data_IF_652651677132
#
_entry.id   IF_652651677132
#
_cell.length_a   1.000
_cell.length_b   1.000
_cell.length_c   1.000
_cell.angle_alpha   90.00
_cell.angle_beta   90.00
_cell.angle_gamma   90.00
#
_symmetry.space_group_name_H-M   'P 1'
#
loop_
_entity.id
_entity.type
_entity.pdbx_description
1 polymer ?
#
# COMPACT_ATOMS: atom_id res chain seq x y z
N UNK A 1 10.50 -10.19 12.90
CA UNK A 1 10.44 -9.78 11.21
C UNK A 1 10.23 -8.34 10.75
N UNK A 2 10.95 -8.32 9.80
CA UNK A 2 10.69 -6.79 9.18
C UNK A 2 10.59 -7.05 7.32
N UNK A 3 9.40 -7.15 7.08
CA UNK A 3 9.12 -8.00 5.63
C UNK A 3 8.99 -6.43 4.84
N UNK A 4 8.25 -6.54 3.94
CA UNK A 4 7.97 -5.27 3.12
C UNK A 4 6.71 -4.41 3.69
N UNK A 5 5.96 -5.24 4.41
CA UNK A 5 4.63 -4.79 4.98
C UNK A 5 4.81 -4.44 6.59
N UNK A 6 4.47 -3.78 7.30
CA UNK A 6 3.94 -3.46 8.46
C UNK A 6 2.86 -2.65 9.20
N UNK A 7 2.24 -3.81 9.85
CA UNK A 7 1.11 -2.81 10.61
C UNK A 7 0.83 -2.56 12.02
N UNK A 8 0.74 -1.22 12.13
CA UNK A 8 0.50 -0.42 13.11
C UNK A 8 -0.52 -0.83 13.86
N UNK A 9 -0.97 -0.48 14.50
CA UNK A 9 -2.19 -0.83 15.54
C UNK A 9 -2.76 0.90 16.03
N UNK A 10 -3.52 1.12 15.81
CA UNK A 10 -4.45 2.30 16.29
C UNK A 10 -5.43 2.67 17.11
N UNK A 11 -6.03 1.78 16.96
CA UNK A 11 -7.15 1.45 17.43
C UNK A 11 -7.97 -0.46 17.55
N UNK A 12 -8.68 -0.49 18.67
CA UNK A 12 -9.03 -1.77 18.82
C UNK A 12 -10.32 -2.17 19.46
N UNK A 13 -10.99 -3.01 19.15
CA UNK A 13 -11.79 -3.81 20.08
C UNK A 13 -11.92 -5.02 20.74
N UNK A 14 -11.63 -5.29 21.80
CA UNK A 14 -11.90 -6.87 22.69
C UNK A 14 -12.73 -7.31 22.61
N UNK A 15 -13.15 -8.20 22.92
CA UNK A 15 -14.42 -9.19 23.27
C UNK A 15 -13.68 -10.38 24.00
N UNK A 16 -13.16 -10.33 25.62
CA UNK A 16 -12.47 -11.33 26.53
C UNK A 16 -13.52 -12.30 26.56
N UNK A 17 -13.00 -13.74 26.98
CA UNK A 17 -13.91 -14.56 27.50
C UNK A 17 -14.75 -15.03 26.36
N UNK A 18 -14.60 -15.32 25.34
CA UNK A 18 -15.54 -15.92 24.59
C UNK A 18 -15.23 -17.57 25.07
N UNK A 19 -16.50 -18.16 25.22
CA UNK A 19 -16.33 -20.06 25.15
C UNK A 19 -17.94 -20.32 23.95
N UNK A 20 -17.15 -21.09 23.70
CA UNK A 20 -18.53 -22.09 22.84
C UNK A 20 -19.89 -22.05 23.21
N UNK A 21 -20.94 -21.82 22.55
CA UNK A 21 -22.26 -21.49 23.24
C UNK A 21 -23.45 -20.66 23.02
N UNK A 22 -24.55 -20.52 22.98
CA UNK A 22 -25.64 -19.95 22.46
C UNK A 22 -25.37 -18.25 22.97
N UNK A 23 -25.78 -17.36 21.94
CA UNK A 23 -25.92 -15.76 22.23
C UNK A 23 -27.08 -15.64 21.05
N UNK A 24 -27.27 -13.74 21.52
CA UNK A 24 -28.19 -14.02 20.78
C UNK A 24 -26.98 -12.84 19.47
N UNK A 25 -27.13 -13.04 18.36
CA UNK A 25 -26.20 -12.47 16.93
C UNK A 25 -26.42 -10.84 17.60
N UNK A 26 -25.37 -10.28 17.10
CA UNK A 26 -25.47 -8.23 16.97
C UNK A 26 -26.29 -8.01 16.01
N UNK A 27 -26.97 -6.71 16.18
CA UNK A 27 -28.05 -5.96 16.11
C UNK A 27 -27.61 -5.43 14.86
N UNK A 28 -26.10 -5.24 14.57
CA UNK A 28 -25.44 -4.76 13.46
C UNK A 28 -25.68 -5.56 12.34
N UNK A 29 -25.74 -7.10 12.38
CA UNK A 29 -25.72 -7.89 11.61
C UNK A 29 -27.54 -8.26 10.47
N UNK A 30 -27.53 -7.63 9.63
CA UNK A 30 -29.32 -7.77 9.06
C UNK A 30 -29.23 -8.88 9.29
N UNK A 31 -29.29 -9.54 8.40
CA UNK A 31 -30.02 -11.18 8.36
C UNK A 31 -30.27 -12.02 9.81
N UNK A 32 -29.88 -11.04 10.71
CA UNK A 32 -29.85 -11.56 12.03
C UNK A 32 -31.23 -10.95 12.86
N UNK A 33 -31.82 -10.23 12.29
CA UNK A 33 -32.90 -9.80 12.84
C UNK A 33 -33.99 -10.37 12.93
N UNK A 34 -34.99 -10.27 13.54
CA UNK A 34 -35.90 -10.93 13.85
C UNK A 34 -37.00 -10.56 14.49
N UNK A 35 -38.35 -10.90 14.13
CA UNK A 35 -39.47 -10.60 15.30
C UNK A 35 -40.06 -11.91 15.67
N UNK A 36 -40.16 -12.74 14.75
CA UNK A 36 -40.79 -14.23 15.56
C UNK A 36 -39.40 -15.33 15.19
N UNK A 37 -39.88 -16.28 15.99
CA UNK A 37 -38.41 -17.94 15.52
C UNK A 37 -38.67 -18.25 14.41
N UNK A 38 -39.83 -18.00 13.25
CA UNK A 38 -39.89 -18.48 12.16
C UNK A 38 -38.84 -17.74 11.18
N UNK A 39 -38.85 -16.78 11.65
CA UNK A 39 -37.28 -15.76 10.92
C UNK A 39 -36.05 -16.40 11.04
N UNK A 40 -35.38 -17.02 11.94
CA UNK A 40 -34.47 -17.48 12.17
C UNK A 40 -34.29 -18.71 12.31
N UNK A 41 -34.31 -19.60 10.66
CA UNK A 41 -34.78 -21.44 10.30
C UNK A 41 -33.31 -21.60 11.24
N UNK A 42 -33.84 -22.98 11.86
CA UNK A 42 -32.59 -23.62 12.68
C UNK A 42 -31.95 -24.38 11.26
N UNK A 43 -30.42 -24.08 11.85
CA UNK A 43 -29.38 -24.85 10.72
C UNK A 43 -29.01 -24.54 9.91
N UNK A 44 -29.20 -22.67 9.63
CA UNK A 44 -28.59 -21.91 9.04
C UNK A 44 -27.54 -21.26 8.96
N UNK A 45 -26.60 -20.85 8.43
CA UNK A 45 -25.53 -19.98 8.63
C UNK A 45 -26.26 -18.47 8.98
N UNK A 46 -25.95 -17.78 9.79
CA UNK A 46 -25.92 -16.28 9.55
C UNK A 46 -25.24 -15.47 8.61
N UNK A 47 -25.56 -14.96 7.62
CA UNK A 47 -24.74 -13.64 6.47
C UNK A 47 -24.04 -13.03 6.95
N UNK A 48 -22.80 -13.32 6.54
CA UNK A 48 -21.78 -11.99 7.19
C UNK A 48 -21.89 -12.42 9.08
N UNK A 49 -22.29 -12.81 9.61
CA UNK A 49 -22.83 -13.32 10.99
C UNK A 49 -20.99 -13.99 11.60
N UNK A 50 -21.66 -14.54 12.63
CA UNK A 50 -20.93 -15.00 13.79
C UNK A 50 -21.22 -16.28 14.20
N UNK A 51 -22.41 -17.31 13.52
CA UNK A 51 -22.45 -18.52 14.35
C UNK A 51 -23.56 -18.96 13.64
N UNK A 52 -24.30 -20.01 13.35
CA UNK A 52 -25.29 -20.64 13.15
C UNK A 52 -26.74 -20.43 13.69
N UNK A 53 -27.40 -20.07 12.80
CA UNK A 53 -29.42 -19.92 13.59
C UNK A 53 -29.55 -21.02 14.44
N UNK A 54 -30.60 -20.79 15.70
CA UNK A 54 -30.69 -22.05 16.62
C UNK A 54 -32.30 -22.33 16.22
N UNK A 55 -33.07 -21.60 16.10
CA UNK A 55 -34.46 -21.60 15.75
C UNK A 55 -35.34 -20.23 16.73
N UNK A 56 -34.52 -19.63 16.90
CA UNK A 56 -34.94 -19.14 18.29
C UNK A 56 -34.83 -17.64 17.88
N UNK A 57 -35.73 -16.49 18.32
CA UNK A 57 -35.38 -14.96 18.01
C UNK A 57 -35.73 -15.15 19.72
N UNK A 58 -34.51 -13.74 19.90
CA UNK A 58 -33.97 -13.48 21.47
C UNK A 58 -34.19 -12.04 21.36
N UNK A 59 -34.35 -11.64 22.55
CA UNK A 59 -34.25 -9.94 22.89
C UNK A 59 -32.47 -9.74 23.04
N UNK A 60 -31.83 -8.63 22.04
CA UNK A 60 -30.51 -8.41 22.24
C UNK A 60 -30.67 -7.45 23.18
N UNK A 61 -31.65 -6.71 22.97
CA UNK A 61 -31.84 -5.12 23.75
C UNK A 61 -33.19 -5.00 24.20
N UNK A 62 -33.58 -4.00 25.24
CA UNK A 62 -35.24 -3.62 25.37
C UNK A 62 -35.86 -2.97 24.20
N UNK A 63 -35.20 -2.68 22.96
CA UNK A 63 -35.93 -2.54 21.30
C UNK A 63 -35.75 -3.51 19.89
N UNK A 64 -34.55 -4.32 20.38
CA UNK A 64 -34.12 -5.06 19.42
C UNK A 64 -34.09 -6.63 19.95
N UNK A 65 -34.38 -7.44 18.92
CA UNK A 65 -34.40 -8.94 19.03
C UNK A 65 -33.66 -9.11 17.87
N UNK A 66 -32.94 -10.27 17.50
CA UNK A 66 -31.85 -11.12 16.81
C UNK A 66 -32.09 -12.49 16.98
N UNK A 67 -31.42 -13.20 16.24
CA UNK A 67 -32.01 -14.76 16.07
C UNK A 67 -30.60 -15.27 16.80
N UNK A 68 -30.96 -16.32 18.07
CA UNK A 68 -30.02 -17.06 18.91
C UNK A 68 -29.04 -17.29 17.74
N UNK A 69 -27.53 -17.87 18.33
CA UNK A 69 -26.68 -18.33 17.72
C UNK A 69 -25.69 -19.48 18.06
N UNK A 70 -25.72 -20.41 17.49
CA UNK A 70 -24.07 -21.30 17.99
C UNK A 70 -23.15 -21.15 17.82
N UNK A 71 -22.22 -20.46 18.21
CA UNK A 71 -20.68 -19.88 18.19
C UNK A 71 -20.10 -19.05 19.36
N UNK A 72 -18.97 -18.40 19.36
CA UNK A 72 -18.60 -17.67 20.27
C UNK A 72 -19.18 -16.79 21.05
N UNK A 73 -19.28 -16.80 21.96
CA UNK A 73 -20.23 -16.25 22.85
C UNK A 73 -19.78 -15.70 23.97
N UNK A 74 -20.00 -14.45 24.34
CA UNK A 74 -20.26 -13.05 23.80
C UNK A 74 -20.01 -12.98 22.37
N UNK A 75 -21.29 -12.13 21.45
CA UNK A 75 -20.64 -11.66 20.08
C UNK A 75 -20.35 -10.49 20.21
N UNK A 76 -18.96 -10.09 18.86
CA UNK A 76 -18.59 -9.02 18.99
C UNK A 76 -19.29 -7.73 19.08
N UNK A 77 -18.93 -6.56 20.10
CA UNK A 77 -19.40 -5.85 20.24
C UNK A 77 -18.90 -5.27 19.14
N UNK A 78 -19.85 -3.94 17.83
CA UNK A 78 -19.53 -3.50 16.61
C UNK A 78 -19.44 -2.17 17.40
N UNK A 79 -19.95 -1.49 17.90
CA UNK A 79 -19.04 0.10 18.59
C UNK A 79 -18.06 0.54 18.63
N UNK A 80 -17.80 1.45 17.54
CA UNK A 80 -16.70 1.96 17.43
C UNK A 80 -16.36 3.29 18.46
N UNK A 81 -15.20 3.10 19.11
CA UNK A 81 -14.86 4.46 19.99
C UNK A 81 -14.99 5.95 19.20
N UNK A 82 -15.58 7.26 19.83
CA UNK A 82 -15.41 8.39 19.13
C UNK A 82 -13.88 8.77 18.79
N UNK A 83 -12.90 8.33 19.25
CA UNK A 83 -11.51 8.97 19.37
C UNK A 83 -10.48 7.36 19.33
N UNK A 84 -9.75 7.05 18.41
CA UNK A 84 -8.74 6.24 18.70
C UNK A 84 -8.02 5.96 20.01
N UNK A 85 -8.21 4.84 20.33
CA UNK A 85 -7.59 3.94 22.10
C UNK A 85 -6.05 4.69 21.69
N UNK A 86 -5.29 4.41 20.46
CA UNK A 86 -3.66 4.68 20.82
C UNK A 86 -3.55 5.44 19.62
N UNK A 87 -3.78 6.99 20.33
CA UNK A 87 -3.60 8.07 19.76
C UNK A 87 -2.02 8.67 19.54
N UNK A 88 -1.57 8.32 20.63
CA UNK A 88 0.22 8.38 20.59
C UNK A 88 0.93 7.49 19.60
N UNK A 89 0.00 6.50 18.85
CA UNK A 89 1.38 6.24 17.83
C UNK A 89 1.09 6.89 16.34
N UNK A 90 0.55 8.30 16.20
CA UNK A 90 1.08 9.18 15.72
C UNK A 90 2.60 10.07 15.59
N UNK A 91 3.06 9.65 16.86
CA UNK A 91 4.15 9.92 17.75
C UNK A 91 5.21 8.96 17.43
N UNK A 92 4.85 7.78 16.91
CA UNK A 92 5.89 6.68 16.59
C UNK A 92 6.41 6.82 15.47
N UNK A 93 7.75 6.03 15.64
CA UNK A 93 8.46 6.30 14.24
C UNK A 93 9.20 5.23 13.94
N UNK A 94 8.99 5.22 12.48
CA UNK A 94 9.66 3.89 11.96
C UNK A 94 10.99 4.32 11.21
N UNK A 95 11.82 2.75 11.46
CA UNK A 95 13.59 3.13 11.00
C UNK A 95 13.05 2.42 9.85
N UNK A 96 13.31 2.53 8.33
CA UNK A 96 13.34 1.79 6.99
C UNK A 96 14.47 1.84 6.80
N UNK A 97 15.13 0.72 6.38
CA UNK A 97 16.35 0.43 5.74
C UNK A 97 16.27 -0.30 5.03
N UNK A 98 16.98 0.17 3.96
CA UNK A 98 16.53 -0.26 2.42
C UNK A 98 18.05 -0.37 1.57
N UNK A 99 18.37 -1.63 0.83
CA UNK A 99 19.83 -1.46 0.25
C UNK A 99 19.45 -1.53 -1.17
N UNK A 100 19.73 -1.20 -2.27
CA UNK A 100 19.68 -1.62 -3.55
C UNK A 100 20.74 -2.00 -4.18
N UNK A 101 20.77 -3.07 -5.08
CA UNK A 101 21.86 -3.69 -5.63
C UNK A 101 21.35 -3.74 -7.40
N UNK A 102 22.54 -2.78 -8.23
CA UNK A 102 22.23 -2.94 -9.57
C UNK A 102 23.44 -4.20 -9.86
N UNK A 103 22.81 -5.28 -10.39
CA UNK A 103 23.84 -6.50 -10.43
C UNK A 103 24.44 -6.10 -12.09
N UNK A 104 23.56 -5.62 -12.71
CA UNK A 104 24.24 -5.08 -14.58
C UNK A 104 25.66 -4.57 -14.07
N UNK A 105 25.78 -3.27 -13.27
CA UNK A 105 26.65 -2.59 -12.56
C UNK A 105 27.86 -2.76 -11.75
N UNK A 106 27.35 -4.17 -11.04
CA UNK A 106 28.11 -4.26 -10.21
C UNK A 106 28.03 -2.78 -8.13
N UNK A 107 26.76 -2.40 -8.52
CA UNK A 107 27.07 -1.22 -7.42
C UNK A 107 26.01 -1.48 -6.76
N UNK A 108 26.20 -1.08 -5.21
CA UNK A 108 25.17 -1.58 -3.95
C UNK A 108 24.95 -0.26 -3.78
N UNK A 109 24.07 0.36 -3.39
CA UNK A 109 23.83 1.82 -2.29
C UNK A 109 22.51 1.64 -1.09
N UNK A 110 23.20 2.12 0.13
CA UNK A 110 21.79 1.76 1.00
C UNK A 110 21.53 3.39 1.26
N UNK A 111 20.10 3.36 1.36
CA UNK A 111 19.60 4.57 1.82
C UNK A 111 20.13 5.35 3.02
N UNK A 112 20.55 4.55 4.18
CA UNK A 112 21.32 5.13 5.29
C UNK A 112 22.73 5.83 4.89
N UNK A 113 23.00 7.17 5.28
CA UNK A 113 24.03 7.75 5.49
C UNK A 113 25.05 6.49 6.26
N UNK A 114 25.94 6.65 5.65
CA UNK A 114 27.40 5.99 6.09
C UNK A 114 28.16 6.86 7.14
N UNK A 115 27.78 6.76 8.72
CA UNK A 115 28.59 7.68 9.44
C UNK A 115 28.66 7.18 10.49
N UNK A 116 30.03 7.86 11.00
CA UNK A 116 31.03 6.76 12.38
C UNK A 116 30.32 7.59 13.78
N UNK A 117 29.20 8.89 13.90
CA UNK A 117 28.29 8.93 14.75
C UNK A 117 27.03 7.87 14.84
N UNK A 118 27.16 7.46 16.24
CA UNK A 118 26.16 6.82 17.02
C UNK A 118 25.02 7.65 17.51
N UNK A 119 25.13 8.62 17.01
CA UNK A 119 24.05 9.67 17.84
C UNK A 119 22.64 9.99 16.88
N UNK A 120 23.80 10.27 15.37
CA UNK A 120 22.68 10.32 14.53
C UNK A 120 21.68 9.89 13.86
N UNK A 121 21.26 8.55 13.72
CA UNK A 121 20.42 7.75 13.78
C UNK A 121 19.03 7.56 15.28
N UNK A 122 19.46 8.80 16.19
CA UNK A 122 18.65 8.38 17.49
C UNK A 122 18.30 10.08 17.48
N UNK A 123 18.44 10.87 16.79
CA UNK A 123 17.95 12.19 16.45
C UNK A 123 17.10 12.36 15.61
N UNK A 124 17.83 12.40 14.23
CA UNK A 124 17.22 12.40 13.27
C UNK A 124 16.07 12.23 12.55
N UNK A 125 15.43 12.98 12.22
CA UNK A 125 13.63 12.54 11.71
C UNK A 125 14.02 12.80 9.84
N UNK A 126 12.98 11.83 9.11
CA UNK A 126 13.17 12.37 7.86
C UNK A 126 12.50 13.65 7.38
N UNK A 127 13.32 14.55 6.67
CA UNK A 127 12.59 15.53 6.06
C UNK A 127 13.05 15.68 4.87
N UNK A 128 12.39 15.91 3.73
CA UNK A 128 12.54 15.94 1.91
C UNK A 128 13.57 17.10 2.21
N UNK A 129 13.95 18.01 2.74
CA UNK A 129 14.49 19.69 2.57
C UNK A 129 15.87 19.18 3.09
N UNK A 130 15.64 18.79 5.14
CA UNK A 130 16.69 19.40 5.70
C UNK A 130 17.30 18.09 5.72
N UNK A 131 16.68 16.90 6.07
CA UNK A 131 17.28 15.71 6.46
C UNK A 131 16.82 14.03 5.32
N UNK A 132 17.13 14.36 3.93
CA UNK A 132 16.50 13.50 2.63
C UNK A 132 17.20 12.22 2.89
N UNK A 133 18.18 11.91 4.11
CA UNK A 133 19.31 10.89 4.12
C UNK A 133 18.82 10.34 5.16
N UNK A 134 18.26 10.77 6.33
CA UNK A 134 17.78 10.08 7.11
C UNK A 134 16.09 8.96 7.17
N UNK A 135 16.93 8.04 7.54
CA UNK A 135 15.69 6.78 7.85
C UNK A 135 14.92 6.46 8.45
N UNK A 136 14.41 7.49 9.53
CA UNK A 136 13.02 7.45 10.56
C UNK A 136 12.10 8.31 10.08
N UNK A 137 10.77 7.76 9.79
CA UNK A 137 10.22 8.34 9.62
C UNK A 137 8.96 8.70 10.59
N UNK A 138 8.42 9.77 10.83
CA UNK A 138 7.34 10.04 12.02
C UNK A 138 6.23 9.36 11.61
N UNK A 139 5.24 8.50 12.07
CA UNK A 139 4.41 7.97 11.55
C UNK A 139 2.87 9.84 10.74
N UNK A 140 3.20 10.37 11.73
CA UNK A 140 2.28 11.80 11.57
C UNK A 140 2.71 11.59 9.81
N UNK A 141 3.60 12.20 9.88
CA UNK A 141 4.14 13.26 8.50
C UNK A 141 3.75 12.12 7.39
N UNK A 142 4.28 10.80 7.87
CA UNK A 142 3.82 9.76 6.79
C UNK A 142 2.35 9.99 6.41
N UNK A 143 1.41 9.56 6.79
CA UNK A 143 0.32 10.04 6.88
C UNK A 143 -0.34 11.27 6.20
N UNK A 144 0.66 12.77 6.62
CA UNK A 144 0.49 13.99 6.22
C UNK A 144 0.62 13.73 4.76
N UNK A 145 2.01 13.66 4.35
CA UNK A 145 2.26 13.50 3.03
C UNK A 145 1.57 12.36 1.94
N UNK A 146 0.53 11.61 2.40
CA UNK A 146 0.23 11.06 1.80
C UNK A 146 -1.48 11.55 1.85
N UNK A 147 -1.48 13.12 2.33
CA UNK A 147 -2.86 14.04 1.86
C UNK A 147 -3.69 13.42 2.96
N UNK A 148 -3.39 12.95 3.92
CA UNK A 148 -4.94 12.53 4.73
C UNK A 148 -4.12 12.44 6.69
N UNK A 149 -5.14 12.97 7.10
CA UNK A 149 -5.43 13.08 8.81
C UNK A 149 -5.33 12.17 9.02
N UNK A 150 -4.25 11.86 10.59
CA UNK A 150 -3.90 10.98 11.04
C UNK A 150 -5.23 10.58 12.33
N UNK A 151 -6.00 11.21 12.84
CA UNK A 151 -7.09 11.07 13.73
C UNK A 151 -8.04 9.93 12.99
N UNK A 152 -8.63 10.91 11.33
CA UNK A 152 -9.57 10.30 10.87
C UNK A 152 -8.94 8.83 10.77
N UNK A 153 -8.15 8.52 9.50
CA UNK A 153 -6.96 6.97 9.36
C UNK A 153 -6.88 6.25 10.39
N UNK A 154 -6.58 6.57 11.79
CA UNK A 154 -6.49 5.80 13.01
C UNK A 154 -8.49 5.54 13.77
N UNK A 155 -8.85 5.95 13.26
CA UNK A 155 -10.34 5.11 13.80
C UNK A 155 -10.78 4.13 13.40
N UNK A 156 -10.49 4.49 11.63
CA UNK A 156 -11.58 2.74 10.78
C UNK A 156 -10.15 2.20 10.63
N UNK A 157 -8.72 2.36 10.27
CA UNK A 157 -7.60 2.07 9.71
C UNK A 157 -7.72 2.46 8.38
N UNK A 158 -6.47 2.35 8.22
CA UNK A 158 -6.11 2.19 6.02
C UNK A 158 -4.26 1.71 6.05
N UNK A 159 -4.40 2.06 4.37
CA UNK A 159 -3.11 0.93 3.87
C UNK A 159 -2.59 2.59 3.40
N UNK A 160 -1.33 2.83 3.35
CA UNK A 160 0.10 4.07 3.31
C UNK A 160 0.48 3.12 2.21
N UNK A 161 0.61 3.25 0.74
CA UNK A 161 2.10 2.94 0.14
C UNK A 161 2.96 4.01 0.54
N UNK A 162 4.27 3.27 0.74
CA UNK A 162 5.26 3.97 0.89
C UNK A 162 6.67 3.44 -0.50
N UNK A 163 6.54 4.17 -1.43
CA UNK A 163 7.32 4.12 -2.55
C UNK A 163 8.99 4.46 -2.56
N UNK A 164 9.86 3.68 -2.29
CA UNK A 164 11.27 4.48 -2.41
C UNK A 164 11.64 3.85 -4.07
N UNK A 165 11.88 4.98 -4.60
CA UNK A 165 12.31 5.41 -6.24
C UNK A 165 13.93 5.69 -6.08
N UNK A 166 14.82 5.04 -6.74
CA UNK A 166 16.42 4.77 -6.83
C UNK A 166 16.15 5.00 -8.46
N UNK A 167 16.81 6.59 -8.96
CA UNK A 167 16.94 6.79 -10.44
C UNK A 167 17.95 7.91 -10.15
N UNK A 168 19.43 6.15 -10.37
CA UNK A 168 20.74 6.65 -10.59
C UNK A 168 21.41 6.73 -11.94
N UNK A 169 22.05 7.82 -11.64
CA UNK A 169 22.99 8.01 -12.61
C UNK A 169 24.63 7.54 -12.40
N UNK A 170 25.09 6.71 -12.79
CA UNK A 170 25.84 5.93 -12.49
C UNK A 170 27.54 6.58 -13.17
N UNK A 171 27.20 7.33 -14.04
CA UNK A 171 28.42 8.24 -14.57
C UNK A 171 28.91 9.37 -13.41
N UNK A 172 27.88 9.11 -12.65
CA UNK A 172 28.25 10.70 -11.93
C UNK A 172 28.45 9.79 -10.36
N UNK A 173 29.27 10.59 -8.89
CA UNK A 173 29.32 10.09 -8.06
C UNK A 173 28.44 8.89 -7.44
N UNK A 174 28.47 8.10 -6.57
CA UNK A 174 27.79 7.04 -5.73
C UNK A 174 26.82 7.95 -4.83
N UNK A 175 27.44 9.07 -4.26
CA UNK A 175 26.92 9.80 -3.45
C UNK A 175 26.01 11.05 -4.18
N UNK A 176 25.51 11.11 -5.33
CA UNK A 176 24.51 11.58 -5.82
C UNK A 176 23.12 10.52 -5.95
N UNK A 177 23.21 9.88 -6.03
CA UNK A 177 22.12 8.36 -6.27
C UNK A 177 21.57 8.55 -4.78
N UNK A 178 20.95 8.72 -4.70
CA UNK A 178 19.97 9.49 -2.96
C UNK A 178 18.27 8.73 -3.68
N UNK A 179 17.74 7.93 -2.91
CA UNK A 179 16.28 7.35 -2.77
C UNK A 179 15.44 8.47 -3.05
N UNK A 180 14.34 8.82 -3.23
CA UNK A 180 13.15 9.70 -3.37
C UNK A 180 12.27 8.57 -2.70
N UNK A 181 11.54 9.62 -2.10
CA UNK A 181 10.12 8.76 -0.44
C UNK A 181 8.91 9.08 -1.16
N UNK A 182 7.52 8.58 -1.86
CA UNK A 182 6.67 9.46 -2.24
C UNK A 182 5.86 7.96 -1.42
N UNK A 183 4.95 8.95 -0.40
CA UNK A 183 3.52 8.42 0.30
C UNK A 183 2.24 8.46 -1.07
N UNK A 184 1.61 7.38 -0.36
CA UNK A 184 0.15 7.70 -1.12
C UNK A 184 -0.94 6.70 -0.40
N UNK A 185 -2.65 7.44 -0.23
CA UNK A 185 -3.27 6.47 0.27
C UNK A 185 -3.47 5.29 -0.65
N UNK A 186 -4.04 3.85 0.26
CA UNK A 186 -3.86 2.71 -1.21
C UNK A 186 -5.60 2.46 -0.53
N UNK A 187 -5.59 2.40 0.92
CA UNK A 187 -6.79 2.00 1.12
C UNK A 187 -7.98 2.74 2.48
N UNK A 188 -8.74 2.82 2.64
CA UNK A 188 -9.82 3.73 3.62
C UNK A 188 -10.54 2.59 4.51
N UNK A 189 -10.09 1.91 5.84
CA UNK A 189 -11.17 1.34 6.69
C UNK A 189 -10.48 -0.41 6.54
N UNK A 190 -9.11 -0.69 6.66
CA UNK A 190 -8.11 -1.43 7.29
C UNK A 190 -8.23 -2.03 8.38
N UNK A 191 -8.90 -3.04 8.46
CA UNK A 191 -9.27 -3.94 9.84
C UNK A 191 -8.79 -5.55 9.66
N UNK A 192 -8.74 -6.18 10.78
CA UNK A 192 -8.29 -7.23 10.87
C UNK A 192 -9.02 -8.14 12.25
N UNK A 193 -8.84 -9.49 12.24
CA UNK A 193 -9.12 -10.35 13.78
C UNK A 193 -8.13 -11.16 13.76
N UNK A 194 -8.18 -11.50 14.84
CA UNK A 194 -6.72 -11.96 15.95
C UNK A 194 -7.32 -12.83 16.77
N UNK A 195 -7.11 -14.00 17.14
CA UNK A 195 -7.83 -14.52 18.27
C UNK A 195 -6.75 -15.33 19.59
N UNK A 196 -6.78 -14.98 20.90
CA UNK A 196 -6.09 -15.43 21.50
C UNK A 196 -6.89 -16.84 22.36
N UNK A 197 -6.65 -18.39 22.27
CA UNK A 197 -7.13 -18.93 22.66
C UNK A 197 -6.44 -19.92 24.11
N UNK A 198 -7.37 -19.96 24.89
CA UNK A 198 -6.57 -20.51 26.20
C UNK A 198 -7.70 -21.56 27.40
N UNK A 199 -7.62 -21.94 28.11
CA UNK A 199 -8.09 -22.78 28.64
C UNK A 199 -8.62 -22.36 30.33
N UNK A 200 -10.07 -22.51 30.73
CA UNK A 200 -10.12 -22.11 32.17
C UNK A 200 -10.25 -23.34 32.97
N UNK A 201 -10.29 -22.90 33.85
CA UNK A 201 -10.31 -23.93 34.59
C UNK A 201 -11.12 -25.16 35.45
N UNK A 202 -12.30 -25.31 34.59
CA UNK A 202 -13.19 -26.15 34.17
C UNK A 202 -12.64 -26.85 32.62
N UNK A 203 -11.49 -26.92 32.46
CA UNK A 203 -11.18 -27.03 31.19
C UNK A 203 -12.05 -26.65 29.88
N UNK A 204 -12.90 -26.05 30.08
CA UNK A 204 -13.76 -25.50 29.31
C UNK A 204 -12.59 -24.12 28.13
N UNK A 205 -12.57 -24.49 26.62
CA UNK A 205 -11.93 -23.76 25.41
C UNK A 205 -12.36 -22.01 25.64
N UNK A 206 -11.68 -21.28 26.14
CA UNK A 206 -11.97 -19.94 25.90
C UNK A 206 -11.00 -19.41 25.01
N UNK A 207 -11.43 -17.63 24.13
CA UNK A 207 -10.32 -16.89 23.46
C UNK A 207 -10.52 -15.84 23.99
N UNK A 208 -10.18 -14.79 23.65
CA UNK A 208 -9.67 -13.26 23.61
C UNK A 208 -10.05 -13.10 22.14
N UNK A 209 -11.17 -12.52 21.66
CA UNK A 209 -11.28 -11.95 20.37
C UNK A 209 -10.78 -10.55 20.35
N UNK A 210 -9.70 -10.00 18.74
CA UNK A 210 -8.83 -8.95 19.32
C UNK A 210 -9.44 -8.25 17.61
N UNK A 211 -10.24 -7.20 17.25
CA UNK A 211 -10.46 -6.90 16.09
C UNK A 211 -9.54 -5.54 15.69
N UNK A 212 -8.90 -5.71 14.84
CA UNK A 212 -7.98 -4.52 15.23
C UNK A 212 -7.89 -3.69 13.66
N UNK A 213 -7.99 -1.99 14.18
CA UNK A 213 -7.69 -1.27 13.55
C UNK A 213 -6.40 -0.89 13.19
N UNK A 214 -5.43 -0.15 12.32
CA UNK A 214 -4.60 0.15 12.21
C UNK A 214 -4.75 0.81 11.02
N UNK A 215 -2.98 1.39 10.61
CA UNK A 215 -2.37 1.84 9.37
C UNK A 215 -1.19 0.81 9.22
N UNK A 216 -1.52 0.42 8.01
CA UNK A 216 -0.55 -0.78 6.83
C UNK A 216 0.36 -0.28 5.97
N UNK A 217 1.71 -0.71 6.40
CA UNK A 217 2.41 0.28 5.66
C UNK A 217 3.22 -0.74 4.63
N UNK A 218 2.56 -0.07 3.52
CA UNK A 218 3.29 -1.12 2.35
C UNK A 218 4.33 -0.89 1.38
N UNK A 219 5.49 -1.30 1.99
CA UNK A 219 6.98 -0.49 1.39
C UNK A 219 7.20 -1.43 -0.14
N UNK A 220 7.42 -0.48 -1.30
CA UNK A 220 7.50 -1.11 -2.30
C UNK A 220 9.01 -0.30 -2.88
N UNK A 221 9.77 -0.60 -3.45
CA UNK A 221 11.14 -0.47 -3.71
C UNK A 221 11.24 -0.20 -5.79
N UNK A 222 11.47 1.26 -6.20
CA UNK A 222 11.34 0.92 -7.70
C UNK A 222 13.19 1.29 -8.06
N UNK A 223 13.73 0.77 -8.85
CA UNK A 223 15.35 1.07 -8.77
C UNK A 223 15.85 1.33 -10.15
N UNK A 224 16.31 2.52 -11.39
CA UNK A 224 16.72 2.29 -12.59
C UNK A 224 18.16 2.81 -12.05
N UNK A 225 19.29 2.43 -12.78
CA UNK A 225 20.15 2.61 -13.26
C UNK A 225 20.77 2.92 -14.53
N UNK A 226 21.05 4.14 -14.60
CA UNK A 226 21.78 4.53 -16.08
C UNK A 226 23.37 4.19 -15.96
N UNK A 227 24.53 3.91 -16.87
CA UNK A 227 26.14 4.24 -17.10
C UNK A 227 25.99 4.29 -18.68
N UNK A 228 26.95 5.29 -18.79
CA UNK A 228 27.55 4.96 -19.99
C UNK A 228 27.93 3.93 -20.87
N UNK A 229 27.66 3.28 -21.94
CA UNK A 229 27.98 2.03 -22.23
C UNK A 229 28.53 2.34 -24.10
N UNK A 230 29.74 2.21 -24.69
CA UNK A 230 29.62 2.56 -26.07
C UNK A 230 28.61 1.99 -27.04
N UNK A 231 28.16 0.56 -26.83
CA UNK A 231 27.79 -0.42 -27.82
C UNK A 231 25.98 0.47 -27.98
N UNK A 232 25.36 0.66 -26.94
CA UNK A 232 23.81 1.67 -27.21
C UNK A 232 24.40 3.05 -27.58
N UNK A 233 25.16 3.43 -27.01
CA UNK A 233 25.88 5.06 -27.90
C UNK A 233 26.11 5.03 -29.56
N UNK A 234 26.90 3.83 -30.10
CA UNK A 234 26.76 3.37 -31.31
C UNK A 234 25.63 3.31 -32.12
N UNK A 235 24.83 2.18 -31.30
CA UNK A 235 23.79 1.89 -32.02
C UNK A 235 22.56 3.37 -31.80
N UNK A 236 22.55 4.46 -31.28
CA UNK A 236 21.65 5.31 -30.87
C UNK A 236 22.51 6.34 -31.82
N UNK A 237 23.27 6.62 -32.46
CA UNK A 237 24.40 7.41 -33.24
C UNK A 237 23.89 6.91 -34.67
N UNK A 238 24.34 5.46 -35.12
CA UNK A 238 23.70 4.97 -36.65
C UNK A 238 22.15 5.08 -36.87
N UNK A 239 21.39 4.87 -35.69
CA UNK A 239 20.26 4.53 -36.11
C UNK A 239 19.64 6.07 -36.22
N UNK A 240 20.31 6.99 -35.38
CA UNK A 240 20.23 8.68 -35.66
C UNK A 240 20.77 8.88 -37.35
N UNK A 241 21.67 8.30 -38.14
CA UNK A 241 22.65 8.84 -39.32
C UNK A 241 21.27 8.29 -40.08
N UNK A 242 20.70 6.94 -40.01
CA UNK A 242 19.69 6.28 -40.59
C UNK A 242 18.69 7.60 -40.70
N UNK A 243 17.99 7.73 -39.75
CA UNK A 243 16.66 8.90 -39.55
C UNK A 243 17.05 10.33 -40.75
N UNK A 244 18.19 10.43 -41.15
CA UNK A 244 18.33 11.88 -41.73
C UNK A 244 18.03 11.28 -43.49
N UNK A 245 18.14 9.77 -43.79
CA UNK A 245 17.73 9.83 -45.31
C UNK A 245 16.27 9.77 -45.33
N UNK A 246 15.63 10.25 -44.35
CA UNK A 246 13.94 10.55 -44.64
C UNK A 246 13.77 12.41 -45.03
N UNK A 247 14.46 12.94 -44.58
CA UNK A 247 15.16 14.36 -44.73
C UNK A 247 15.05 13.99 -46.46
N UNK A 248 15.83 13.89 -47.43
CA UNK A 248 16.16 13.67 -48.37
C UNK A 248 15.06 12.88 -49.24
N UNK A 249 14.10 12.30 -48.33
CA UNK A 249 13.06 11.46 -49.21
C UNK A 249 11.93 12.62 -48.98
N UNK A 250 11.82 13.63 -47.89
CA UNK A 250 10.80 14.32 -48.07
C UNK A 250 11.41 15.81 -48.79
N UNK A 251 12.60 16.20 -48.90
CA UNK A 251 13.12 17.27 -50.01
C UNK A 251 12.59 16.60 -51.36
N UNK A 252 12.78 15.44 -52.06
CA UNK A 252 12.51 14.93 -53.14
C UNK A 252 10.54 15.35 -52.95
N UNK A 253 9.95 14.34 -52.52
CA UNK A 253 8.54 14.76 -52.73
C UNK A 253 8.55 16.05 -52.79
N UNK A 254 9.14 17.43 -52.28
CA UNK A 254 8.90 19.00 -51.96
C UNK A 254 9.25 19.44 -53.53
N UNK A 255 10.25 18.81 -54.21
CA UNK A 255 10.84 19.56 -55.07
C UNK A 255 10.43 18.71 -56.35
N UNK A 256 10.07 17.87 -56.46
CA UNK A 256 9.21 16.69 -57.43
C UNK A 256 8.02 17.00 -57.83
N UNK A 257 7.03 17.89 -56.57
CA UNK A 257 5.78 17.67 -57.19
C UNK A 257 5.02 18.89 -56.38
N UNK A 258 6.11 19.81 -55.65
CA UNK A 258 5.54 20.86 -55.12
C UNK A 258 6.35 22.47 -55.47
N UNK A 259 7.18 22.11 -55.87
CA UNK A 259 8.08 23.13 -56.36
C UNK A 259 7.54 23.67 -57.35
N UNK A 260 7.78 25.15 -57.78
CA UNK A 260 6.61 25.83 -59.50
C UNK A 260 7.78 25.00 -60.47
N UNK A 261 9.14 24.78 -60.53
CA UNK A 261 10.12 23.94 -61.41
C UNK A 261 10.25 22.51 -61.51
N UNK A 262 8.80 21.94 -60.94
CA UNK A 262 8.89 20.78 -60.57
C UNK A 262 9.37 19.89 -61.87
N UNK A 263 8.76 20.34 -63.11
CA UNK A 263 8.88 19.51 -64.57
C UNK A 263 10.55 19.31 -64.92
N UNK A 264 11.09 20.44 -64.37
CA UNK A 264 12.71 20.25 -65.23
C UNK A 264 13.35 19.41 -63.88
N UNK A 265 12.91 19.17 -62.93
CA UNK A 265 13.81 18.29 -61.44
C UNK A 265 13.49 16.95 -62.18
N UNK A 266 12.04 17.07 -62.55
CA UNK A 266 11.59 15.65 -62.92
C UNK A 266 12.33 14.90 -64.43
N UNK A 267 12.93 15.80 -65.54
CA UNK A 267 13.15 15.48 -66.36
C UNK A 267 14.89 15.33 -66.13
N UNK A 268 15.53 15.79 -65.35
CA UNK A 268 16.94 15.81 -64.83
C UNK A 268 16.98 14.52 -63.86
N UNK A 269 16.00 13.55 -63.17
CA UNK A 269 16.66 12.72 -62.13
C UNK A 269 15.88 11.97 -62.60
N UNK A 270 14.87 10.86 -63.70
CA UNK A 270 14.67 10.04 -64.06
C UNK A 270 15.15 9.89 -65.42
N UNK A 271 15.63 8.98 -65.97
CA UNK A 271 15.76 8.62 -67.34
C UNK A 271 15.16 7.77 -67.83
N UNK A 272 14.34 7.41 -68.81
CA UNK A 272 13.51 6.25 -69.37
C UNK A 272 13.87 5.88 -70.03
N UNK A 273 13.90 4.20 -69.66
CA UNK A 273 14.67 3.11 -70.45
C UNK A 273 13.64 2.55 -71.41
N UNK A 274 13.37 2.32 -72.96
CA UNK A 274 12.11 2.04 -73.36
C UNK A 274 12.56 0.60 -73.70
#
# INVERSE_FOLDING_TARGET
>A
QGENVLFLVTNFIATAQQAQGTCPESPSVLDAMCTEDADCPMGNPVVHGNGIKTGKCVMFNATRSTCEIYGWCPVENSTLPRKPLLAEAENFTLFIKNTVHFTKFNFSKCNTLQTSDPSYFKSCTYDPVFNPSCPVFRVRNMVEAAGEHFGDLALLGGSIGVLIKWDCDLDHPAAQCQPQYFFSLQDTRYNFRTASYYWGSQRQLYRNLLKLYGLRFDISVHGQAGKFSIIPTAVSFGTSIAFFGAATVVCDLVLLYLDAKADLYWKEKFEEVR
#
